data_IF_170879109880
#
_entry.id   IF_170879109880
#
_cell.length_a   1.000
_cell.length_b   1.000
_cell.length_c   1.000
_cell.angle_alpha   90.00
_cell.angle_beta   90.00
_cell.angle_gamma   90.00
#
_symmetry.space_group_name_H-M   'P 1'
#
loop_
_entity.id
_entity.type
_entity.pdbx_description
1 polymer ?
#
# COMPACT_ATOMS: atom_id res chain seq x y z
N UNK A 1 -32.04 48.80 2.25
CA UNK A 1 -32.41 47.78 1.29
C UNK A 1 -31.12 46.78 1.70
N UNK A 2 -31.35 46.00 2.89
CA UNK A 2 -30.03 45.13 3.13
C UNK A 2 -30.24 44.10 2.29
N UNK A 3 -29.58 43.41 1.46
CA UNK A 3 -29.11 42.06 0.68
C UNK A 3 -28.42 40.98 2.19
N UNK A 4 -29.50 40.12 2.01
CA UNK A 4 -29.50 39.24 3.37
C UNK A 4 -28.63 38.15 2.68
N UNK A 5 -27.49 37.76 2.09
CA UNK A 5 -26.96 36.81 1.63
C UNK A 5 -27.14 35.71 2.37
N UNK A 6 -27.62 34.76 2.16
CA UNK A 6 -28.29 33.57 3.04
C UNK A 6 -26.50 32.47 2.33
N UNK A 7 -25.62 32.51 3.80
CA UNK A 7 -24.67 31.85 3.26
C UNK A 7 -25.25 30.34 3.30
N UNK A 8 -25.24 29.49 2.55
CA UNK A 8 -25.41 28.28 2.16
C UNK A 8 -24.39 27.73 3.08
N UNK A 9 -24.71 26.75 3.79
CA UNK A 9 -23.41 26.27 5.32
C UNK A 9 -22.98 25.06 3.97
N UNK A 10 -21.56 25.35 3.57
CA UNK A 10 -21.32 24.18 2.82
C UNK A 10 -20.60 23.10 3.78
N UNK A 11 -21.74 21.53 3.70
CA UNK A 11 -20.91 20.74 4.80
C UNK A 11 -19.32 20.43 4.58
N UNK A 12 -18.78 20.48 5.75
CA UNK A 12 -17.06 20.02 5.26
C UNK A 12 -17.28 19.39 4.21
N UNK A 13 -16.32 19.17 3.35
CA UNK A 13 -16.22 18.58 2.56
C UNK A 13 -15.36 17.22 3.27
N UNK A 14 -15.33 15.64 2.85
CA UNK A 14 -15.03 14.85 3.79
C UNK A 14 -13.63 14.68 3.61
N UNK A 15 -12.35 14.50 4.43
CA UNK A 15 -11.00 14.09 4.45
C UNK A 15 -10.93 13.33 3.40
N UNK A 16 -10.07 13.08 2.20
CA UNK A 16 -10.45 12.02 1.13
C UNK A 16 -8.93 11.38 1.28
N UNK A 17 -8.30 10.04 1.56
CA UNK A 17 -7.03 9.61 1.89
C UNK A 17 -7.36 8.04 0.99
N UNK A 18 -6.33 8.10 0.36
CA UNK A 18 -5.27 6.84 0.16
C UNK A 18 -4.34 6.36 1.12
N UNK A 19 -4.87 5.31 1.27
CA UNK A 19 -4.20 4.33 2.15
C UNK A 19 -3.36 3.07 1.27
N UNK A 20 -1.74 2.88 0.96
CA UNK A 20 -0.95 1.80 0.50
C UNK A 20 -0.61 1.65 1.54
N UNK A 21 -0.20 -0.13 1.05
CA UNK A 21 1.09 -0.46 1.24
C UNK A 21 2.01 -0.83 0.52
N UNK A 22 3.50 -0.31 1.18
CA UNK A 22 4.56 -0.85 0.27
C UNK A 22 4.22 -2.11 -0.69
N UNK A 23 4.60 -2.03 -2.17
CA UNK A 23 4.73 -2.92 -3.07
C UNK A 23 2.93 -3.43 -3.19
N UNK A 24 2.30 -2.22 -2.59
CA UNK A 24 0.84 -2.33 -3.16
C UNK A 24 0.39 -1.20 -3.87
N UNK A 25 1.09 -1.39 -4.93
CA UNK A 25 0.31 -0.24 -6.61
C UNK A 25 0.75 1.68 -5.45
N UNK A 26 1.72 1.40 -4.68
CA UNK A 26 1.84 3.09 -4.20
C UNK A 26 2.20 3.99 -5.43
N UNK A 27 3.18 3.92 -5.64
CA UNK A 27 4.18 4.47 -7.01
C UNK A 27 2.60 4.68 -8.26
N UNK A 28 2.15 3.98 -8.29
CA UNK A 28 0.66 3.86 -9.37
C UNK A 28 -0.42 4.84 -9.40
N UNK A 29 -0.51 4.89 -8.24
CA UNK A 29 -1.66 5.64 -7.41
C UNK A 29 -1.38 7.08 -7.47
N UNK A 30 0.45 7.18 -6.98
CA UNK A 30 0.61 8.39 -6.71
C UNK A 30 0.48 9.31 -7.84
N UNK A 31 1.19 8.78 -8.77
CA UNK A 31 1.00 9.36 -9.94
C UNK A 31 -0.20 9.17 -10.60
N UNK A 32 -1.18 8.53 -10.70
CA UNK A 32 -2.72 8.99 -11.36
C UNK A 32 -3.45 10.27 -10.35
N UNK A 33 -2.83 10.47 -9.17
CA UNK A 33 -3.57 11.35 -8.12
C UNK A 33 -2.53 12.84 -8.37
N UNK A 34 -2.17 12.75 -8.34
CA UNK A 34 -0.40 13.89 -9.07
C UNK A 34 -0.68 14.42 -10.37
N UNK A 35 -1.79 13.16 -11.22
CA UNK A 35 -1.61 14.11 -12.61
C UNK A 35 -3.01 14.80 -12.66
N UNK A 36 -4.27 13.90 -11.58
CA UNK A 36 -5.52 14.50 -11.80
C UNK A 36 -5.49 15.42 -10.54
N UNK A 37 -4.71 16.04 -9.75
CA UNK A 37 -5.28 16.91 -8.69
C UNK A 37 -3.88 18.33 -8.86
N UNK A 38 -2.50 17.46 -9.50
CA UNK A 38 -1.73 18.71 -9.38
C UNK A 38 -1.42 18.75 -7.83
N UNK A 39 -1.25 19.84 -7.62
CA UNK A 39 -0.86 21.11 -6.02
C UNK A 39 -1.86 20.06 -5.03
N UNK A 40 -3.27 19.88 -5.45
CA UNK A 40 -3.83 19.80 -4.60
C UNK A 40 -4.01 18.07 -4.04
N UNK A 41 -3.13 16.96 -4.76
CA UNK A 41 -2.51 15.94 -3.92
C UNK A 41 -1.59 16.15 -3.50
N UNK A 42 -1.43 15.73 -2.15
CA UNK A 42 0.29 15.14 -1.34
C UNK A 42 0.49 13.95 -1.07
N UNK A 43 1.08 12.95 -1.10
CA UNK A 43 1.84 11.81 -0.74
C UNK A 43 2.84 12.28 0.67
N UNK A 44 2.44 11.73 1.72
CA UNK A 44 2.96 11.78 2.91
C UNK A 44 4.12 10.55 3.33
N UNK A 45 3.73 9.10 2.56
CA UNK A 45 4.18 8.47 3.06
C UNK A 45 4.40 7.89 3.89
N UNK A 46 5.10 7.81 5.20
CA UNK A 46 5.22 7.57 6.30
C UNK A 46 5.50 8.54 7.77
N UNK A 47 5.24 9.91 6.71
CA UNK A 47 5.50 11.07 7.90
C UNK A 47 3.78 11.22 8.53
N UNK A 48 3.68 10.69 9.26
CA UNK A 48 2.35 10.74 10.00
C UNK A 48 2.22 12.21 10.90
N UNK A 49 3.68 12.48 11.11
CA UNK A 49 3.21 13.78 11.86
C UNK A 49 2.75 15.24 11.52
N UNK A 50 3.93 15.07 9.87
CA UNK A 50 2.86 16.51 8.46
C UNK A 50 1.67 15.80 7.87
N UNK A 51 1.46 14.41 7.88
CA UNK A 51 0.28 14.23 7.82
C UNK A 51 -1.31 14.95 8.81
N UNK A 52 -1.09 14.57 9.99
CA UNK A 52 -2.03 15.54 10.70
C UNK A 52 -2.08 16.68 10.88
N UNK A 53 -1.01 17.69 10.16
CA UNK A 53 -0.85 19.16 10.04
C UNK A 53 -1.45 19.27 9.29
N UNK A 54 -0.98 18.87 7.76
CA UNK A 54 -1.54 19.36 6.39
C UNK A 54 -2.28 18.90 5.96
N UNK A 55 -3.23 17.59 6.33
CA UNK A 55 -4.00 16.68 5.15
C UNK A 55 -4.95 18.05 4.90
N UNK A 56 -5.76 18.41 5.78
CA UNK A 56 -6.72 19.06 5.57
C UNK A 56 -6.81 19.96 4.55
N UNK A 57 -5.11 20.67 4.21
CA UNK A 57 -5.04 21.42 2.94
C UNK A 57 -4.70 20.72 1.27
N UNK A 58 -5.39 19.58 1.19
CA UNK A 58 -5.04 19.02 0.23
C UNK A 58 -6.37 18.42 -0.74
N UNK A 59 -7.14 18.25 -1.21
CA UNK A 59 -7.86 17.48 -1.91
C UNK A 59 -7.72 16.08 -1.77
N UNK A 60 -6.92 15.04 -2.21
CA UNK A 60 -6.34 13.62 -1.44
C UNK A 60 -5.33 14.09 -0.89
N UNK A 61 -4.97 13.11 0.29
CA UNK A 61 -3.57 12.73 0.84
C UNK A 61 -3.61 11.44 0.05
N UNK A 62 -2.01 10.77 0.30
CA UNK A 62 -1.47 9.30 0.26
C UNK A 62 -0.92 9.13 1.52
N UNK A 63 -0.60 8.19 2.32
CA UNK A 63 -0.34 7.90 3.16
C UNK A 63 -0.09 6.11 2.89
N UNK A 64 1.49 6.20 3.49
CA UNK A 64 1.62 4.14 2.68
C UNK A 64 2.43 3.80 4.47
N UNK A 65 2.03 2.58 5.02
CA UNK A 65 2.44 1.35 5.77
C UNK A 65 2.21 2.05 7.09
N UNK A 66 0.94 3.42 7.23
CA UNK A 66 0.72 3.62 8.72
C UNK A 66 -1.17 3.42 8.71
N UNK A 67 -1.30 3.40 10.59
CA UNK A 67 -2.47 3.33 10.17
C UNK A 67 -2.99 4.64 10.96
N UNK A 68 -4.01 5.46 10.03
CA UNK A 68 -4.47 6.99 10.56
C UNK A 68 -5.51 6.33 11.92
N UNK A 69 -4.94 7.83 13.24
CA UNK A 69 -5.81 7.78 14.11
C UNK A 69 -7.25 8.28 13.38
N UNK A 70 -8.16 7.65 13.40
CA UNK A 70 -9.53 7.86 12.45
C UNK A 70 -10.35 8.97 13.32
N UNK A 71 -9.82 9.09 14.69
CA UNK A 71 -10.68 9.97 15.51
C UNK A 71 -10.18 11.84 15.08
N UNK A 72 -9.14 11.93 14.82
CA UNK A 72 -8.25 13.13 13.73
C UNK A 72 -8.48 13.25 12.66
N UNK A 73 -9.49 12.66 11.81
CA UNK A 73 -9.77 13.17 10.04
C UNK A 73 -10.95 13.49 10.30
N UNK A 74 -11.55 13.65 11.29
CA UNK A 74 -13.35 13.96 11.05
C UNK A 74 -14.18 13.35 10.07
N UNK A 75 -14.83 13.98 9.37
CA UNK A 75 -15.41 13.33 8.35
C UNK A 75 -14.60 12.69 7.46
N UNK A 76 -14.29 11.54 6.74
CA UNK A 76 -13.49 10.61 5.88
C UNK A 76 -13.97 9.78 4.97
N UNK A 77 -13.09 9.77 4.12
CA UNK A 77 -13.23 8.56 3.06
C UNK A 77 -11.93 8.41 2.77
N UNK A 78 -11.92 6.65 2.99
CA UNK A 78 -10.32 5.83 2.91
C UNK A 78 -10.68 4.69 1.56
N UNK A 79 -9.64 5.30 0.20
CA UNK A 79 -9.17 3.55 -0.61
C UNK A 79 -8.11 2.98 -0.20
N UNK A 80 -8.34 1.93 0.13
CA UNK A 80 -7.05 1.12 0.95
C UNK A 80 -6.85 -0.01 -0.04
N UNK A 81 -5.44 0.14 -0.49
CA UNK A 81 -4.52 -1.24 -1.64
C UNK A 81 -4.29 -1.68 -0.51
N UNK A 82 -4.71 -2.84 -0.46
CA UNK A 82 -3.54 -4.16 -0.01
C UNK A 82 -3.15 -5.63 -0.93
N UNK A 83 -2.29 -6.37 -0.30
CA UNK A 83 -1.84 -7.40 -1.28
C UNK A 83 -1.53 -8.41 -0.52
N UNK A 84 -1.23 -9.76 -0.60
CA UNK A 84 -1.64 -11.06 0.10
C UNK A 84 0.01 -10.53 0.66
N UNK A 85 -0.04 -10.79 2.31
CA UNK A 85 1.08 -10.91 2.85
C UNK A 85 2.44 -11.54 2.61
N UNK A 86 1.89 -12.84 2.00
CA UNK A 86 3.25 -13.68 1.10
C UNK A 86 3.63 -13.01 0.12
N UNK A 87 3.24 -12.51 -0.77
CA UNK A 87 3.49 -11.81 -1.85
C UNK A 87 4.39 -10.79 -2.11
N UNK A 88 3.73 -9.87 -0.67
CA UNK A 88 4.88 -8.58 -0.27
C UNK A 88 5.96 -9.16 0.33
N UNK A 89 6.31 -10.16 0.91
CA UNK A 89 7.30 -10.64 1.56
C UNK A 89 8.10 -11.15 0.13
N UNK A 90 7.77 -11.55 -0.76
CA UNK A 90 8.43 -12.16 -2.43
C UNK A 90 9.09 -11.18 -2.06
N UNK A 91 7.46 -10.02 -2.84
CA UNK A 91 8.40 -8.72 -3.57
C UNK A 91 9.13 -8.03 -2.85
N UNK A 92 8.97 -7.67 -1.38
CA UNK A 92 9.49 -7.17 -0.34
C UNK A 92 11.65 -7.48 -0.79
N UNK A 93 11.91 -8.87 -0.72
CA UNK A 93 12.81 -9.52 -0.29
C UNK A 93 13.77 -9.39 -1.42
N UNK A 94 12.78 -9.77 -2.99
CA UNK A 94 13.77 -9.28 -4.15
C UNK A 94 13.83 -7.81 -4.26
N UNK A 95 13.27 -6.73 -4.20
CA UNK A 95 13.43 -5.52 -3.99
C UNK A 95 14.41 -4.92 -3.21
N UNK A 96 14.36 -4.93 -1.87
CA UNK A 96 15.60 -4.89 -1.12
C UNK A 96 16.86 -5.19 -1.28
N UNK A 97 17.20 -6.90 -1.80
CA UNK A 97 18.36 -7.56 -1.86
C UNK A 97 18.77 -6.79 -3.08
N UNK A 98 18.53 -5.85 -4.38
CA UNK A 98 18.88 -5.06 -5.10
C UNK A 98 19.80 -3.47 -4.47
N UNK A 99 19.51 -2.84 -2.74
CA UNK A 99 20.00 -2.25 -2.70
C UNK A 99 19.48 -0.85 -3.50
N UNK A 100 18.79 -0.71 -3.95
CA UNK A 100 18.48 0.52 -5.02
C UNK A 100 17.83 1.62 -4.25
N UNK A 101 17.48 1.36 -2.87
CA UNK A 101 16.94 2.48 -2.02
C UNK A 101 17.57 2.25 -0.62
N UNK A 102 17.68 4.06 -0.79
CA UNK A 102 18.66 4.68 0.26
C UNK A 102 18.65 4.05 1.86
N UNK A 103 17.88 3.90 2.19
CA UNK A 103 17.38 3.61 3.50
C UNK A 103 17.86 2.20 3.47
N UNK A 104 17.77 1.21 2.08
CA UNK A 104 18.64 0.05 2.64
C UNK A 104 20.06 -0.27 2.71
N UNK A 105 20.82 0.47 2.41
CA UNK A 105 22.03 0.87 2.26
C UNK A 105 22.60 1.49 3.67
N UNK A 106 21.65 1.94 4.78
CA UNK A 106 22.00 2.65 6.04
C UNK A 106 22.98 1.29 6.68
N UNK A 107 23.50 1.62 7.65
CA UNK A 107 24.40 0.93 8.35
C UNK A 107 23.14 -0.03 9.82
N UNK A 108 23.11 -0.68 10.48
CA UNK A 108 22.30 -0.67 11.56
C UNK A 108 22.42 -0.20 12.40
N UNK A 109 23.20 0.53 12.45
CA UNK A 109 23.29 1.42 14.13
C UNK A 109 22.93 2.74 13.46
N UNK A 110 22.81 2.90 12.11
CA UNK A 110 21.62 4.43 12.04
C UNK A 110 20.39 3.63 11.33
N UNK A 111 20.11 2.20 11.93
CA UNK A 111 18.41 2.11 11.29
C UNK A 111 17.57 2.58 12.33
N UNK A 112 16.56 3.31 11.63
CA UNK A 112 15.73 4.24 12.59
C UNK A 112 14.09 3.38 12.62
N UNK A 113 14.19 1.98 12.07
CA UNK A 113 13.23 0.98 11.96
C UNK A 113 13.03 -0.13 13.70
N UNK A 114 11.83 -0.08 13.95
CA UNK A 114 11.82 -0.79 15.13
C UNK A 114 11.92 -2.61 14.95
N UNK A 115 11.66 -2.77 13.52
CA UNK A 115 12.49 -4.23 13.54
C UNK A 115 13.78 -3.90 13.08
N UNK A 116 14.59 -4.92 13.61
CA UNK A 116 15.70 -5.07 13.08
C UNK A 116 16.02 -6.96 12.73
N UNK A 117 16.04 -7.28 11.55
CA UNK A 117 16.06 -8.63 11.46
C UNK A 117 17.01 -9.49 12.47
N UNK A 118 16.76 -10.84 12.82
CA UNK A 118 17.94 -10.75 14.07
C UNK A 118 19.51 -11.68 13.20
N UNK A 119 19.08 -12.08 12.17
CA UNK A 119 20.26 -12.47 11.32
C UNK A 119 21.13 -11.09 10.85
N UNK A 120 20.97 -9.80 10.84
CA UNK A 120 21.36 -8.17 10.47
C UNK A 120 22.74 -8.10 11.43
N UNK A 121 23.87 -8.13 11.14
CA UNK A 121 25.01 -7.79 12.00
C UNK A 121 24.91 -6.82 12.41
N UNK A 122 25.88 -5.72 12.83
CA UNK A 122 25.96 -4.85 13.88
C UNK A 122 26.49 -3.82 12.49
N UNK A 123 27.34 -4.19 11.66
CA UNK A 123 27.63 -3.45 10.44
C UNK A 123 27.43 -3.84 9.42
N UNK A 124 26.29 -4.39 9.27
CA UNK A 124 25.94 -4.65 7.66
C UNK A 124 24.82 -3.79 7.83
N UNK A 125 24.51 -3.30 6.27
CA UNK A 125 23.24 -2.88 5.80
C UNK A 125 21.86 -3.97 5.43
N UNK A 126 21.04 -3.31 5.56
CA UNK A 126 20.28 -4.72 5.07
C UNK A 126 20.08 -5.52 4.07
N UNK A 127 20.40 -4.58 2.52
CA UNK A 127 20.55 -5.15 1.37
C UNK A 127 21.85 -5.94 1.43
N UNK A 128 22.94 -5.95 1.95
CA UNK A 128 23.79 -6.73 2.35
C UNK A 128 23.59 -7.79 3.11
N UNK A 129 22.66 -7.76 4.30
CA UNK A 129 22.13 -9.09 5.04
C UNK A 129 21.05 -10.17 3.66
N UNK A 130 20.05 -9.66 2.60
CA UNK A 130 19.41 -10.01 1.82
C UNK A 130 20.53 -10.60 0.89
N UNK A 131 22.06 -10.24 0.47
CA UNK A 131 22.79 -10.64 -0.48
C UNK A 131 23.74 -11.58 0.40
N UNK A 132 23.77 -11.45 1.41
CA UNK A 132 24.38 -12.65 1.83
C UNK A 132 23.96 -14.14 2.62
N UNK A 133 22.40 -14.18 2.97
CA UNK A 133 22.11 -15.16 3.53
C UNK A 133 21.35 -15.49 2.36
N UNK A 134 20.45 -17.26 2.28
CA UNK A 134 20.06 -17.62 1.26
C UNK A 134 18.89 -17.00 1.17
N UNK A 135 17.74 -17.74 0.49
CA UNK A 135 16.70 -16.94 0.02
C UNK A 135 15.37 -17.27 1.43
N UNK A 136 15.71 -18.80 1.64
CA UNK A 136 14.90 -18.65 2.81
C UNK A 136 15.29 -17.73 3.81
N UNK A 137 16.06 -17.61 4.25
CA UNK A 137 16.18 -16.83 5.53
C UNK A 137 16.31 -15.62 5.37
N UNK A 138 17.05 -14.79 3.90
CA UNK A 138 16.23 -13.47 3.24
C UNK A 138 14.54 -13.31 3.17
N UNK A 139 14.15 -14.47 2.71
CA UNK A 139 12.77 -14.31 3.28
C UNK A 139 12.22 -14.49 4.49
N UNK A 140 12.35 -14.79 5.67
CA UNK A 140 12.30 -15.25 7.24
C UNK A 140 12.87 -13.26 7.69
N UNK A 141 13.89 -13.03 7.19
CA UNK A 141 14.84 -11.66 7.57
C UNK A 141 13.48 -10.84 7.21
N UNK A 142 12.89 -10.92 5.80
CA UNK A 142 11.79 -9.88 5.07
C UNK A 142 10.26 -10.01 6.18
N UNK A 143 9.78 -11.02 6.22
CA UNK A 143 9.24 -11.42 7.21
C UNK A 143 9.02 -10.80 8.53
N UNK A 144 10.37 -10.83 9.44
CA UNK A 144 10.59 -9.90 10.86
C UNK A 144 10.42 -8.42 10.56
N UNK A 145 11.09 -7.98 9.63
CA UNK A 145 11.21 -6.67 8.86
C UNK A 145 9.84 -6.40 8.89
N UNK A 146 8.90 -6.80 8.10
CA UNK A 146 7.43 -5.99 7.69
C UNK A 146 6.76 -6.60 8.76
N UNK A 147 7.22 -7.52 10.02
CA UNK A 147 6.21 -7.69 11.15
C UNK A 147 4.97 -6.45 11.81
N UNK A 148 5.51 -5.51 12.04
CA UNK A 148 4.76 -4.39 12.88
C UNK A 148 3.63 -4.00 11.53
N UNK A 149 3.82 -4.11 10.22
CA UNK A 149 3.53 -3.62 9.20
C UNK A 149 1.91 -4.70 9.05
N UNK A 150 2.47 -6.06 9.14
CA UNK A 150 1.38 -6.97 9.02
C UNK A 150 0.16 -6.80 10.06
N UNK A 151 0.94 -6.64 11.27
CA UNK A 151 0.29 -6.31 12.32
C UNK A 151 -1.06 -4.42 12.32
N UNK A 152 -0.33 -4.03 11.81
CA UNK A 152 -0.87 -2.57 11.23
C UNK A 152 -2.20 -2.82 10.27
N UNK A 153 -2.37 -3.55 9.58
CA UNK A 153 -3.23 -4.55 8.43
C UNK A 153 -4.19 -5.16 9.35
N UNK A 154 -3.82 -5.51 10.45
CA UNK A 154 -4.97 -6.41 11.24
C UNK A 154 -6.03 -5.40 11.86
N UNK A 155 -5.48 -4.34 12.46
CA UNK A 155 -5.93 -3.33 13.19
C UNK A 155 -7.20 -1.95 12.30
N UNK A 156 -7.43 -2.46 11.41
CA UNK A 156 -7.95 -1.75 10.21
C UNK A 156 -9.78 -2.11 10.52
N UNK A 157 -10.88 -0.94 10.32
CA UNK A 157 -12.06 -1.27 10.86
C UNK A 157 -12.66 -1.91 9.24
N UNK A 158 -12.84 -3.27 9.45
CA UNK A 158 -13.85 -4.24 8.20
C UNK A 158 -14.88 -3.73 7.87
N UNK A 159 -15.82 -3.35 9.25
CA UNK A 159 -17.09 -2.85 8.90
C UNK A 159 -17.39 -1.25 8.36
N UNK A 160 -16.48 -0.45 8.71
CA UNK A 160 -16.36 1.02 8.51
C UNK A 160 -17.21 1.04 6.91
N UNK A 161 -17.68 2.20 6.20
CA UNK A 161 -18.36 2.41 4.91
C UNK A 161 -17.86 3.17 4.65
N UNK A 162 -16.97 4.07 5.37
CA UNK A 162 -16.10 4.92 4.96
C UNK A 162 -14.58 4.20 4.41
N UNK A 163 -14.39 2.94 4.87
CA UNK A 163 -13.09 2.77 4.47
C UNK A 163 -13.28 1.55 3.37
N UNK A 164 -12.98 1.85 2.27
CA UNK A 164 -13.10 0.78 1.31
C UNK A 164 -11.56 0.47 0.79
N UNK A 165 -11.13 -0.82 0.71
CA UNK A 165 -10.03 -2.33 -0.05
C UNK A 165 -10.55 -3.25 -0.96
N UNK A 166 -9.38 -2.58 -1.36
CA UNK A 166 -9.40 -3.47 -2.81
C UNK A 166 -7.98 -4.24 -2.36
N UNK A 167 -7.85 -5.69 -3.49
CA UNK A 167 -6.75 -6.35 -3.31
C UNK A 167 -5.97 -6.48 -4.51
N UNK A 168 -4.67 -6.36 -4.46
CA UNK A 168 -3.98 -6.08 -5.27
C UNK A 168 -3.94 -7.29 -6.90
N UNK A 169 -3.98 -8.63 -6.01
CA UNK A 169 -4.88 -9.04 -7.17
C UNK A 169 -6.34 -9.15 -7.69
N UNK A 170 -7.18 -8.41 -7.65
CA UNK A 170 -8.14 -8.03 -8.09
C UNK A 170 -7.45 -6.76 -8.64
N UNK A 171 -7.11 -6.30 -8.43
CA UNK A 171 -7.04 -4.50 -9.25
C UNK A 171 -5.93 -4.75 -10.19
N UNK A 172 -5.08 -5.79 -10.49
CA UNK A 172 -3.84 -5.67 -11.62
C UNK A 172 -4.87 -6.41 -12.75
N UNK A 173 -4.47 -5.74 -13.84
CA UNK A 173 -5.53 -6.05 -15.10
C UNK A 173 -6.82 -5.15 -15.45
N UNK A 174 -7.29 -4.57 -14.26
CA UNK A 174 -8.53 -3.64 -13.89
C UNK A 174 -7.88 -2.71 -13.49
N UNK A 175 -7.13 -1.89 -14.04
CA UNK A 175 -6.57 -0.63 -13.10
C UNK A 175 -7.75 0.19 -12.98
N UNK A 176 -8.08 0.46 -14.32
CA UNK A 176 -9.05 1.87 -15.07
C UNK A 176 -10.77 1.76 -13.77
N UNK A 177 -10.99 0.46 -13.92
CA UNK A 177 -12.28 0.09 -13.00
C UNK A 177 -12.20 0.26 -11.61
N UNK A 178 -10.92 -0.40 -11.38
CA UNK A 178 -10.59 0.21 -9.72
C UNK A 178 -10.25 1.49 -8.97
N UNK A 179 -9.68 2.86 -10.31
CA UNK A 179 -10.04 3.66 -10.10
C UNK A 179 -11.09 4.97 -10.09
N UNK A 180 -11.45 4.01 -10.99
CA UNK A 180 -13.20 4.23 -11.26
C UNK A 180 -13.90 4.38 -10.12
N UNK A 181 -13.91 3.27 -9.62
CA UNK A 181 -14.41 2.71 -8.43
C UNK A 181 -13.72 3.49 -6.98
N UNK A 182 -12.85 4.15 -6.73
CA UNK A 182 -12.03 4.79 -6.33
C UNK A 182 -12.86 6.44 -6.01
N UNK A 183 -12.89 6.95 -7.26
CA UNK A 183 -13.46 8.46 -7.62
C UNK A 183 -14.88 8.18 -7.03
N UNK A 184 -16.04 6.84 -7.90
CA UNK A 184 -17.11 7.19 -7.31
C UNK A 184 -17.01 7.04 -5.70
N UNK A 185 -16.39 6.39 -4.74
CA UNK A 185 -16.25 6.03 -3.03
C UNK A 185 -15.71 7.28 -2.90
N UNK A 186 -14.93 8.32 -3.32
CA UNK A 186 -14.79 9.49 -2.71
C UNK A 186 -16.22 10.79 -3.38
N UNK A 187 -17.29 10.04 -3.73
CA UNK A 187 -18.27 10.77 -4.31
C UNK A 187 -18.13 12.01 -5.59
N UNK A 188 -16.72 11.81 -5.90
CA UNK A 188 -16.58 12.27 -7.51
C UNK A 188 -17.56 11.99 -8.07
N UNK A 189 -18.40 13.02 -9.20
CA UNK A 189 -19.31 12.84 -9.99
C UNK A 189 -18.71 12.03 -11.33
N UNK A 190 -20.03 11.17 -11.77
CA UNK A 190 -19.68 10.87 -12.97
C UNK A 190 -20.62 10.91 -13.38
N UNK A 191 -20.55 12.15 -14.63
CA UNK A 191 -21.50 12.76 -15.41
C UNK A 191 -20.59 12.69 -16.85
N UNK A 192 -21.38 12.76 -17.92
CA UNK A 192 -21.14 12.53 -18.96
C UNK A 192 -20.09 13.76 -19.54
N UNK A 193 -19.80 14.52 -18.93
CA UNK A 193 -18.57 15.56 -18.66
C UNK A 193 -17.08 14.64 -18.91
N UNK A 194 -16.06 14.86 -20.27
CA UNK A 194 -14.97 13.95 -20.14
C UNK A 194 -14.21 15.06 -19.02
N UNK A 195 -14.35 16.15 -18.51
CA UNK A 195 -13.58 16.75 -17.87
C UNK A 195 -13.84 16.71 -16.40
N UNK A 196 -14.38 15.53 -16.02
CA UNK A 196 -14.72 15.50 -14.52
C UNK A 196 -13.29 15.02 -13.85
N UNK A 197 -13.25 14.82 -12.27
CA UNK A 197 -12.01 14.11 -11.85
C UNK A 197 -12.14 12.84 -12.15
N UNK A 198 -13.52 12.30 -12.25
CA UNK A 198 -13.21 10.60 -12.39
C UNK A 198 -12.89 10.25 -13.83
N UNK A 199 -13.12 11.35 -15.06
CA UNK A 199 -12.92 10.73 -15.84
C UNK A 199 -11.65 10.98 -16.48
N UNK A 200 -10.87 11.91 -15.40
CA UNK A 200 -9.55 12.17 -15.33
C UNK A 200 -8.73 11.39 -15.09
N UNK A 201 -9.08 10.48 -13.88
CA UNK A 201 -8.67 9.43 -13.36
C UNK A 201 -8.29 7.95 -13.80
N UNK A 202 -9.80 7.99 -14.57
CA UNK A 202 -9.75 6.73 -15.30
C UNK A 202 -9.10 6.75 -17.10
N UNK A 203 -8.10 8.18 -17.07
CA UNK A 203 -7.83 8.24 -18.49
C UNK A 203 -6.29 8.32 -18.05
N UNK A 204 -5.96 8.40 -16.47
CA UNK A 204 -4.46 8.06 -16.27
C UNK A 204 -4.21 6.72 -15.94
N UNK A 205 -5.19 6.53 -15.14
CA UNK A 205 -5.04 4.97 -15.30
C UNK A 205 -4.65 3.79 -16.33
N UNK A 206 -6.06 4.82 -17.30
CA UNK A 206 -5.55 3.76 -18.58
C UNK A 206 -3.89 4.20 -19.17
N UNK A 207 -3.94 4.97 -19.39
CA UNK A 207 -2.80 5.99 -19.89
C UNK A 207 -1.29 5.10 -18.82
N UNK A 208 -1.39 4.57 -17.73
CA UNK A 208 -0.24 3.95 -17.15
C UNK A 208 -0.21 2.15 -18.02
N UNK A 209 -1.66 2.05 -17.45
CA UNK A 209 -1.67 0.47 -18.30
C UNK A 209 -0.99 -0.03 -19.49
N UNK A 210 -1.48 1.13 -20.29
CA UNK A 210 -1.40 1.04 -22.19
C UNK A 210 0.43 1.29 -22.34
N UNK A 211 0.97 1.85 -21.38
CA UNK A 211 2.46 2.28 -21.25
C UNK A 211 3.36 0.95 -20.44
N UNK A 212 3.60 0.35 -21.53
CA UNK A 212 4.67 -1.10 -21.72
C UNK A 212 6.30 -0.48 -20.93
N UNK A 213 6.07 0.96 -22.10
CA UNK A 213 7.35 2.06 -21.50
C UNK A 213 7.91 1.98 -20.29
N UNK A 214 6.25 2.68 -19.86
CA UNK A 214 6.85 2.95 -17.99
C UNK A 214 6.61 1.90 -17.40
N UNK A 215 6.35 0.59 -17.32
CA UNK A 215 6.94 -0.45 -17.01
C UNK A 215 7.87 -1.21 -16.71
N UNK A 216 8.22 -1.25 -17.97
CA UNK A 216 10.56 -1.13 -18.10
C UNK A 216 11.22 -0.24 -17.49
N UNK A 217 10.44 1.01 -17.57
CA UNK A 217 11.41 1.89 -17.15
C UNK A 217 11.28 1.65 -15.43
N UNK A 218 10.18 1.09 -14.60
CA UNK A 218 10.17 1.38 -13.36
C UNK A 218 10.52 0.00 -12.68
N UNK A 219 11.94 0.36 -12.27
CA UNK A 219 12.93 -0.80 -12.05
C UNK A 219 11.94 -1.46 -10.52
N UNK A 220 10.79 -0.74 -10.34
CA UNK A 220 10.22 -1.40 -8.99
C UNK A 220 9.51 -2.52 -9.14
N UNK A 221 9.15 -2.51 -10.51
CA UNK A 221 8.17 -3.51 -10.77
C UNK A 221 9.18 -4.85 -11.05
N UNK A 222 9.16 -6.14 -10.98
CA UNK A 222 9.91 -7.30 -11.07
C UNK A 222 9.15 -8.52 -11.62
N UNK A 223 8.14 -8.69 -11.27
CA UNK A 223 6.76 -9.49 -11.50
C UNK A 223 5.53 -9.07 -10.87
N UNK A 224 4.66 -8.57 -11.39
CA UNK A 224 3.39 -7.96 -11.19
C UNK A 224 2.03 -9.29 -10.94
N UNK A 225 2.62 -10.24 -10.96
CA UNK A 225 1.81 -11.77 -10.97
C UNK A 225 1.58 -11.89 -9.58
N UNK A 226 0.01 -12.40 -9.19
CA UNK A 226 -0.28 -12.75 -7.79
C UNK A 226 0.13 -13.95 -7.49
N UNK A 227 0.11 -14.19 -6.77
CA UNK A 227 0.60 -15.61 -6.05
C UNK A 227 1.63 -16.17 -6.08
N UNK A 228 2.75 -15.71 -6.72
CA UNK A 228 4.60 -15.96 -6.73
C UNK A 228 4.81 -16.66 -5.28
N UNK A 229 4.60 -16.39 -4.18
CA UNK A 229 4.97 -16.84 -3.13
C UNK A 229 4.39 -18.71 -3.23
N UNK A 230 3.70 -19.03 -3.96
CA UNK A 230 3.97 -20.30 -3.99
C UNK A 230 4.81 -21.13 -4.75
N UNK A 231 5.66 -20.77 -5.48
CA UNK A 231 6.52 -21.20 -6.32
C UNK A 231 8.27 -20.74 -5.34
N UNK A 232 7.98 -20.16 -4.58
CA UNK A 232 8.89 -19.08 -4.07
C UNK A 232 9.16 -19.96 -2.40
N UNK A 233 7.78 -19.69 -1.64
CA UNK A 233 8.00 -20.34 0.10
C UNK A 233 8.54 -21.76 -0.04
N UNK A 234 9.45 -22.06 0.70
CA UNK A 234 9.77 -23.41 0.85
C UNK A 234 9.00 -23.83 1.78
N UNK A 235 8.56 -25.12 2.21
CA UNK A 235 8.09 -25.74 3.62
C UNK A 235 8.27 -25.30 4.53
N UNK A 236 9.72 -25.00 4.74
CA UNK A 236 10.40 -24.32 5.81
C UNK A 236 9.91 -22.73 6.12
N UNK A 237 9.76 -22.06 5.05
CA UNK A 237 9.06 -20.35 5.47
C UNK A 237 7.75 -20.72 5.40
N UNK A 238 7.06 -21.73 4.70
CA UNK A 238 5.45 -21.45 4.98
C UNK A 238 5.21 -21.96 6.69
N UNK A 239 5.88 -22.62 6.90
CA UNK A 239 5.95 -23.23 8.68
C UNK A 239 6.10 -21.57 9.63
N UNK A 240 7.37 -20.95 9.07
CA UNK A 240 8.01 -19.97 9.69
C UNK A 240 6.69 -18.55 9.64
N UNK A 241 6.00 -18.64 8.66
CA UNK A 241 4.72 -17.39 7.90
C UNK A 241 3.59 -18.32 9.02
N UNK A 242 3.28 -19.32 9.35
CA UNK A 242 2.07 -19.88 9.65
C UNK A 242 2.18 -19.71 11.10
N UNK A 243 3.57 -19.98 11.63
CA UNK A 243 3.33 -19.63 13.43
C UNK A 243 3.73 -18.19 13.68
N UNK A 244 4.35 -17.41 12.57
CA UNK A 244 4.39 -15.75 13.04
C UNK A 244 2.70 -15.37 13.04
N UNK A 245 2.08 -15.56 12.02
CA UNK A 245 0.93 -14.64 11.33
C UNK A 245 -0.18 -15.59 10.94
N UNK A 246 -0.73 -16.37 12.29
CA UNK A 246 -1.31 -17.16 12.12
C UNK A 246 -2.96 -17.08 11.95
N UNK A 247 -3.57 -15.82 11.96
CA UNK A 247 -4.46 -14.88 11.46
C UNK A 247 -4.65 -14.52 10.49
N UNK A 248 -3.66 -13.72 10.05
CA UNK A 248 -3.24 -12.50 8.63
C UNK A 248 -3.65 -12.37 7.93
N UNK A 249 -3.66 -14.37 7.42
CA UNK A 249 -4.05 -14.49 5.85
C UNK A 249 -5.70 -14.42 5.85
N UNK A 250 -6.89 -15.07 6.69
CA UNK A 250 -7.82 -15.37 7.02
C UNK A 250 -8.75 -14.01 7.33
N UNK A 251 -8.16 -13.31 8.41
CA UNK A 251 -8.21 -12.17 8.74
C UNK A 251 -8.56 -10.82 7.79
N UNK A 252 -7.54 -11.12 6.17
CA UNK A 252 -7.32 -10.09 5.44
C UNK A 252 -8.33 -10.62 4.42
N UNK A 253 -8.64 -11.88 4.39
CA UNK A 253 -9.73 -12.71 3.59
C UNK A 253 -9.18 -13.31 2.15
N UNK A 254 -7.50 -13.34 2.23
CA UNK A 254 -7.13 -14.50 1.42
C UNK A 254 -6.95 -15.89 1.52
N UNK A 255 -7.01 -16.78 0.65
CA UNK A 255 -7.04 -18.12 1.33
C UNK A 255 -5.91 -18.92 1.80
N UNK A 256 -6.14 -19.47 2.71
CA UNK A 256 -5.22 -19.92 3.47
C UNK A 256 -4.27 -21.05 3.08
N UNK A 257 -3.29 -21.16 3.29
CA UNK A 257 -2.23 -22.77 2.98
C UNK A 257 -2.60 -23.87 2.89
N UNK A 258 -3.50 -24.45 2.20
CA UNK A 258 -4.03 -25.97 2.63
C UNK A 258 -3.19 -26.74 3.51
N UNK A 259 -3.37 -27.20 5.02
CA UNK A 259 -3.06 -27.63 5.84
C UNK A 259 -2.61 -29.01 4.77
N UNK A 260 -1.50 -29.41 5.04
CA UNK A 260 -1.06 -31.02 4.07
C UNK A 260 -1.89 -31.96 5.57
N UNK A 261 -2.73 -32.70 4.92
CA UNK A 261 -3.97 -33.38 5.58
C UNK A 261 -2.83 -34.52 6.00
N UNK A 262 -2.09 -34.55 7.76
CA UNK A 262 -1.39 -35.72 8.10
C UNK A 262 -1.85 -36.83 8.09
N UNK A 263 -1.53 -37.54 7.12
CA UNK A 263 -2.16 -39.13 7.13
C UNK A 263 -1.33 -39.34 8.36
N UNK A 264 -2.33 -39.73 9.32
CA UNK A 264 -2.09 -40.67 10.58
C UNK A 264 -1.35 -42.01 10.60
#
# INVERSE_FOLDING_TARGET
MSENTKQIPHAPMPTLVHCGHHKCLTVFVDRCFQKVLGGHFRNFFQDAAGFYEEHQRYAVTQTSDFLPDFSRLGDYKISRFIRDPRDLIVSGYFYHRRGTEAWTNQPRDQWRWQNVPRAMRADETYAQLLQRVDQEDGLIAEMEFRAPHFESMLRWPADDPRVKTWKYEDIIGREVEVMDAVGEHYGWLDDDDPFTLRAALRHFANRWKANDTLRAWDKHVRDPRPGQWRDVFTPKVQAVFAARFPDLIETLGYEPIARSRRTA
#
